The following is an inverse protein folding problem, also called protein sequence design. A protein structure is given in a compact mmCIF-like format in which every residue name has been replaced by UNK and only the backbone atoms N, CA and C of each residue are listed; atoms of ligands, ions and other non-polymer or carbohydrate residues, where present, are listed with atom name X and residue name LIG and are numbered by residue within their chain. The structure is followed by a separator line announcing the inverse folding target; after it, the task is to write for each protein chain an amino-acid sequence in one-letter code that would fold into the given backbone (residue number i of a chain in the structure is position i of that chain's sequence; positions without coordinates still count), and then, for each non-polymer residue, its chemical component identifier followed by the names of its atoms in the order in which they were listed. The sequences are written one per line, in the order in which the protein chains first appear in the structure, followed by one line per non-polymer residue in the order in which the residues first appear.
data_IF_934333549434
#
_entry.id   IF_934333549434
#
_cell.length_a   1.000
_cell.length_b   1.000
_cell.length_c   1.000
_cell.angle_alpha   90.00
_cell.angle_beta   90.00
_cell.angle_gamma   90.00
#
_symmetry.space_group_name_H-M   'P 1'
#
loop_
_entity.id
_entity.type
_entity.pdbx_description
1 polymer ?
#
# COMPACT_ATOMS: atom_id res chain seq x y z
N UNK A 1 -26.40 30.36 -11.49
CA UNK A 1 -26.47 29.83 -9.90
C UNK A 1 -25.42 28.61 -10.06
N UNK A 2 -24.22 28.75 -10.97
CA UNK A 2 -23.05 27.48 -11.73
C UNK A 2 -21.84 27.48 -10.67
N UNK A 3 -21.28 27.97 -10.34
CA UNK A 3 -19.93 27.85 -9.74
C UNK A 3 -19.27 27.29 -8.42
N UNK A 4 -20.90 27.01 -7.97
CA UNK A 4 -20.78 26.67 -6.37
C UNK A 4 -20.67 24.90 -6.37
N UNK A 5 -21.22 24.14 -7.30
CA UNK A 5 -20.84 23.30 -7.51
C UNK A 5 -19.54 22.14 -8.24
N UNK A 6 -19.18 23.35 -9.00
CA UNK A 6 -17.70 22.73 -9.44
C UNK A 6 -16.77 22.52 -8.62
N UNK A 7 -16.71 23.09 -7.10
CA UNK A 7 -15.56 23.28 -6.20
C UNK A 7 -15.84 22.07 -5.31
N UNK A 8 -16.93 22.00 -5.37
CA UNK A 8 -17.30 20.92 -4.25
C UNK A 8 -16.88 19.54 -4.88
N UNK A 9 -17.03 19.13 -6.16
CA UNK A 9 -16.46 18.15 -6.85
C UNK A 9 -15.05 18.06 -6.56
N UNK A 10 -14.22 19.20 -6.66
CA UNK A 10 -12.72 19.01 -6.61
C UNK A 10 -12.66 18.43 -5.48
N UNK A 11 -13.05 19.56 -4.57
CA UNK A 11 -13.18 18.57 -3.00
C UNK A 11 -13.47 17.08 -2.74
N UNK A 12 -13.96 16.81 -3.25
CA UNK A 12 -14.78 15.06 -3.18
C UNK A 12 -12.99 14.14 -3.87
N UNK A 13 -12.81 14.64 -5.29
CA UNK A 13 -12.08 13.85 -5.59
C UNK A 13 -10.50 14.06 -4.68
N UNK A 14 -10.12 15.47 -3.77
CA UNK A 14 -8.94 15.20 -3.26
C UNK A 14 -9.16 14.63 -2.05
N UNK A 15 -10.19 14.27 -1.72
CA UNK A 15 -10.71 13.10 -0.35
C UNK A 15 -10.61 12.25 -0.71
N UNK A 16 -11.06 11.42 -2.09
CA UNK A 16 -10.29 9.95 -2.28
C UNK A 16 -8.96 9.51 -2.58
N UNK A 17 -8.14 10.34 -3.12
CA UNK A 17 -6.65 10.26 -3.20
C UNK A 17 -6.05 9.75 -1.72
N UNK A 18 -6.70 10.31 -0.54
CA UNK A 18 -5.86 10.40 0.58
C UNK A 18 -6.18 8.81 0.86
N UNK A 19 -6.93 7.98 0.58
CA UNK A 19 -7.15 7.03 1.25
C UNK A 19 -5.84 5.71 0.98
N UNK A 20 -4.96 5.79 2.44
CA UNK A 20 -4.14 4.67 2.18
C UNK A 20 -4.39 3.51 2.49
N UNK A 21 -4.28 2.66 1.90
CA UNK A 21 -4.19 1.61 1.74
C UNK A 21 -3.35 0.63 2.53
N UNK A 22 -3.30 0.23 3.74
CA UNK A 22 -2.44 -0.61 4.44
C UNK A 22 -2.72 -2.03 4.43
N UNK A 23 -1.75 -3.11 3.47
CA UNK A 23 -2.26 -4.09 4.19
C UNK A 23 -1.31 -4.90 4.54
N UNK A 24 -1.66 -6.02 5.53
CA UNK A 24 -0.69 -7.04 5.77
C UNK A 24 -0.07 -7.98 4.44
N UNK A 25 1.42 -8.18 4.52
CA UNK A 25 1.74 -9.17 3.61
C UNK A 25 1.84 -10.37 3.89
N UNK A 26 1.08 -11.58 3.43
CA UNK A 26 0.57 -12.67 4.31
C UNK A 26 1.63 -13.08 3.96
N UNK A 27 2.37 -13.06 2.82
CA UNK A 27 3.91 -14.02 2.30
C UNK A 27 5.04 -13.41 3.39
N UNK A 28 5.07 -12.75 4.56
CA UNK A 28 5.96 -12.68 5.19
C UNK A 28 6.12 -13.88 6.33
N UNK A 29 7.01 -14.70 5.86
CA UNK A 29 6.85 -15.25 7.16
C UNK A 29 8.03 -15.33 8.10
N UNK A 30 7.59 -15.10 9.59
CA UNK A 30 8.17 -15.15 10.68
C UNK A 30 8.05 -13.38 11.12
N UNK A 31 8.62 -13.07 12.46
CA UNK A 31 9.09 -11.96 13.23
C UNK A 31 9.05 -10.98 12.33
N UNK A 32 8.44 -9.79 12.24
CA UNK A 32 9.02 -8.33 11.52
C UNK A 32 10.16 -7.79 12.72
N UNK A 33 11.22 -8.40 13.00
CA UNK A 33 11.54 -7.70 14.35
C UNK A 33 13.19 -7.07 13.41
N UNK A 34 13.93 -6.10 13.80
CA UNK A 34 15.32 -5.77 13.61
C UNK A 34 15.35 -5.24 11.91
N UNK A 35 16.56 -4.62 12.04
CA UNK A 35 16.69 -4.09 10.75
C UNK A 35 16.74 -4.78 9.17
N UNK A 36 16.83 -6.23 9.44
CA UNK A 36 17.13 -6.89 7.93
C UNK A 36 15.72 -7.65 7.59
N UNK A 37 14.97 -8.03 8.71
CA UNK A 37 13.44 -8.06 8.77
C UNK A 37 12.67 -6.72 7.83
N UNK A 38 12.75 -6.07 8.58
CA UNK A 38 12.30 -4.65 7.89
C UNK A 38 13.05 -3.81 6.46
N UNK A 39 13.86 -4.60 5.98
CA UNK A 39 14.55 -4.68 4.76
C UNK A 39 13.68 -5.40 3.72
N UNK A 40 13.70 -6.89 4.38
CA UNK A 40 12.91 -7.92 3.60
C UNK A 40 11.46 -7.72 3.49
N UNK A 41 11.07 -7.26 4.54
CA UNK A 41 9.59 -6.49 4.03
C UNK A 41 9.30 -5.50 3.29
N UNK A 42 10.00 -4.73 3.49
CA UNK A 42 9.78 -3.33 2.62
C UNK A 42 10.19 -3.94 1.12
N UNK A 43 11.45 -4.66 0.96
CA UNK A 43 11.67 -5.14 -0.86
C UNK A 43 10.50 -6.19 -1.32
N UNK A 44 10.12 -6.84 -0.58
CA UNK A 44 8.86 -7.69 -0.81
C UNK A 44 7.58 -6.73 -1.02
N UNK A 45 7.25 -5.80 -0.30
CA UNK A 45 6.61 -5.05 -1.02
C UNK A 45 6.34 -4.30 -2.26
N UNK A 46 7.68 -3.81 -1.91
CA UNK A 46 8.08 -2.88 -3.59
C UNK A 46 8.39 -3.78 -5.02
N UNK A 47 8.04 -4.96 -4.35
CA UNK A 47 8.53 -6.05 -5.71
C UNK A 47 6.94 -5.98 -6.11
N UNK A 48 5.53 -5.60 -5.67
CA UNK A 48 4.46 -5.66 -6.02
C UNK A 48 4.41 -4.86 -6.97
N UNK A 49 3.41 -4.65 -8.31
CA UNK A 49 2.48 -3.02 -8.86
C UNK A 49 2.03 -1.93 -7.47
N UNK A 50 2.56 -1.53 -7.42
CA UNK A 50 1.12 0.01 -6.64
C UNK A 50 1.54 -0.24 -5.36
N UNK A 51 2.38 -1.18 -4.48
CA UNK A 51 3.27 -0.95 -3.50
C UNK A 51 4.19 -0.05 -3.64
N UNK A 52 4.35 1.61 -2.51
CA UNK A 52 5.04 2.30 -2.07
C UNK A 52 6.43 1.90 -1.44
N UNK A 53 6.10 0.51 -0.74
CA UNK A 53 6.99 -0.22 -0.03
C UNK A 53 6.27 -0.74 1.34
N UNK A 54 6.91 -1.40 2.25
CA UNK A 54 7.16 -2.57 3.10
C UNK A 54 7.10 -1.89 4.56
N UNK A 55 6.60 -1.59 5.58
CA UNK A 55 6.91 -1.65 7.24
C UNK A 55 6.63 -2.72 8.04
N UNK A 56 7.31 -2.48 9.50
CA UNK A 56 7.27 -3.49 10.30
C UNK A 56 5.88 -2.97 11.37
N UNK A 57 4.83 -3.45 11.39
CA UNK A 57 4.29 -2.97 12.41
C UNK A 57 3.37 -4.31 13.63
N UNK A 58 3.68 -4.27 14.50
CA UNK A 58 3.16 -5.35 15.45
C UNK A 58 3.60 -6.68 15.58
N UNK A 59 4.86 -6.84 14.89
CA UNK A 59 5.94 -8.07 14.20
C UNK A 59 5.34 -8.46 13.03
N UNK A 60 4.23 -8.05 12.56
CA UNK A 60 3.69 -8.16 11.02
C UNK A 60 4.75 -7.22 10.13
N UNK A 61 4.87 -7.36 8.65
CA UNK A 61 4.98 -6.89 8.01
C UNK A 61 3.49 -6.24 7.09
N UNK A 62 3.26 -5.11 6.91
CA UNK A 62 2.53 -3.90 6.20
C UNK A 62 3.05 -3.36 4.89
N UNK A 63 2.53 -3.71 3.70
CA UNK A 63 2.68 -3.09 2.51
C UNK A 63 1.73 -1.83 2.56
N UNK A 64 2.39 -0.64 2.28
CA UNK A 64 1.62 1.04 1.85
C UNK A 64 1.36 1.08 0.43
N UNK A 65 0.32 1.29 -0.25
CA UNK A 65 -0.18 1.26 -1.39
C UNK A 65 -0.40 2.44 -1.33
N UNK A 66 -0.18 3.29 -2.85
CA UNK A 66 0.04 4.25 -3.23
C UNK A 66 -0.97 4.14 -4.47
N UNK A 67 -2.64 4.63 -4.14
CA UNK A 67 -3.56 4.57 -4.77
C UNK A 67 -3.44 5.34 -5.86
N UNK A 68 -2.48 5.40 -6.83
CA UNK A 68 -2.59 5.87 -8.49
C UNK A 68 -3.14 4.81 -8.89
N UNK A 69 -3.29 3.74 -8.84
CA UNK A 69 -3.84 2.63 -9.42
C UNK A 69 -4.03 1.21 -8.16
N UNK A 70 -4.21 -0.28 -8.77
CA UNK A 70 -4.78 -1.37 -7.95
C UNK A 70 -3.38 -1.84 -7.42
N UNK A 71 -2.88 -1.79 -6.13
CA UNK A 71 -1.95 -2.37 -5.96
C UNK A 71 -2.51 -3.95 -6.01
N UNK A 72 -1.27 -4.56 -6.92
CA UNK A 72 -1.43 -6.31 -7.39
C UNK A 72 -0.05 -6.54 -6.42
N UNK A 73 -0.05 -7.58 -5.69
CA UNK A 73 0.97 -8.39 -5.16
C UNK A 73 1.56 -9.62 -5.86
N UNK A 74 2.50 -9.36 -7.06
CA UNK A 74 3.23 -10.50 -8.15
C UNK A 74 3.76 -11.75 -7.39
N UNK A 75 3.77 -11.52 -6.34
CA UNK A 75 4.18 -12.93 -5.60
C UNK A 75 3.14 -14.32 -5.72
N UNK A 76 1.71 -13.57 -5.40
CA UNK A 76 0.38 -14.10 -5.42
C UNK A 76 0.34 -14.65 -7.10
N UNK A 77 0.81 -14.29 -8.32
CA UNK A 77 0.65 -14.45 -9.43
C UNK A 77 1.58 -15.66 -10.43
N UNK A 78 3.21 -16.10 -9.34
CA UNK A 78 4.20 -16.36 -9.81
C UNK A 78 4.39 -18.20 -9.41
N UNK A 79 3.06 -18.37 -8.15
CA UNK A 79 2.56 -19.78 -7.43
C UNK A 79 1.19 -20.31 -7.14
N UNK A 80 0.77 -20.02 -8.52
CA UNK A 80 -0.12 -21.12 -9.44
C UNK A 80 0.30 -21.80 -10.38
#
# INVERSE_FOLDING_TARGET
MERKTLASLCFFLIFLLAARNETPNQHFRGACIGSSRKQECDYGCRRGVGWRGGYCKKQKCVCDCTCIGACINYDHLLHK
#
